data_IF_912744485129
#
_entry.id   IF_912744485129
#
_cell.length_a   1.000
_cell.length_b   1.000
_cell.length_c   1.000
_cell.angle_alpha   90.00
_cell.angle_beta   90.00
_cell.angle_gamma   90.00
#
_symmetry.space_group_name_H-M   'P 1'
#
loop_
_entity.id
_entity.type
_entity.pdbx_description
1 polymer ?
#
# COMPACT_ATOMS: atom_id res chain seq x y z
N UNK A 1 -4.07 10.67 -33.82
CA UNK A 1 -5.08 10.62 -32.53
C UNK A 1 -4.02 11.57 -31.86
N UNK A 2 -4.88 12.67 -31.52
CA UNK A 2 -4.20 14.37 -30.63
C UNK A 2 -4.12 14.43 -29.27
N UNK A 3 -2.70 15.01 -29.26
CA UNK A 3 -2.30 14.93 -27.46
C UNK A 3 -3.09 15.63 -26.82
N UNK A 4 -4.27 15.79 -27.26
CA UNK A 4 -5.99 15.88 -26.20
C UNK A 4 -5.78 14.78 -25.64
N UNK A 5 -6.56 13.69 -26.82
CA UNK A 5 -6.84 12.34 -26.07
C UNK A 5 -5.96 11.77 -25.37
N UNK A 6 -4.95 11.80 -25.59
CA UNK A 6 -3.56 11.21 -24.55
C UNK A 6 -3.97 11.56 -22.98
N UNK A 7 -4.41 13.47 -22.90
CA UNK A 7 -3.98 14.08 -21.77
C UNK A 7 -5.62 13.41 -20.92
N UNK A 8 -6.55 13.62 -21.82
CA UNK A 8 -8.13 13.24 -21.40
C UNK A 8 -7.68 11.80 -21.06
N UNK A 9 -7.15 10.37 -21.53
CA UNK A 9 -6.83 9.78 -20.98
C UNK A 9 -5.96 9.48 -19.74
N UNK A 10 -5.55 10.49 -19.11
CA UNK A 10 -4.52 10.16 -18.28
C UNK A 10 -5.67 10.76 -17.08
N UNK A 11 -6.80 11.75 -17.19
CA UNK A 11 -7.80 11.87 -16.29
C UNK A 11 -8.73 10.71 -16.21
N UNK A 12 -8.76 9.99 -17.41
CA UNK A 12 -10.30 8.90 -17.46
C UNK A 12 -9.68 7.90 -16.48
N UNK A 13 -8.75 7.76 -16.50
CA UNK A 13 -7.58 6.75 -15.96
C UNK A 13 -7.65 7.80 -14.60
N UNK A 14 -8.77 7.69 -13.78
CA UNK A 14 -9.07 7.41 -12.17
C UNK A 14 -8.30 6.17 -12.11
N UNK A 15 -7.37 6.04 -11.84
CA UNK A 15 -6.82 4.79 -10.71
C UNK A 15 -7.85 4.91 -10.13
N UNK A 16 -8.51 3.51 -10.15
CA UNK A 16 -9.38 3.13 -8.92
C UNK A 16 -8.77 2.81 -7.85
N UNK A 17 -8.57 3.49 -7.23
CA UNK A 17 -8.17 3.35 -6.10
C UNK A 17 -8.65 2.67 -5.28
N UNK A 18 -8.57 1.50 -4.92
CA UNK A 18 -9.40 -0.03 -4.62
C UNK A 18 -9.67 0.35 -3.19
N UNK A 19 -10.58 1.01 -2.81
CA UNK A 19 -10.81 1.36 -1.50
C UNK A 19 -10.60 -0.17 -0.48
N UNK A 20 -9.25 -0.88 -0.08
CA UNK A 20 -9.92 -1.87 0.75
C UNK A 20 -9.80 -1.62 1.84
N UNK A 21 -10.31 -2.71 3.19
CA UNK A 21 -10.73 -2.50 4.28
C UNK A 21 -10.16 -3.38 5.05
N UNK A 22 -9.39 -3.13 5.92
CA UNK A 22 -8.62 -3.92 6.90
C UNK A 22 -8.87 -3.49 8.35
N UNK A 23 -9.17 -4.42 9.26
CA UNK A 23 -9.67 -4.96 10.57
C UNK A 23 -8.31 -4.96 11.41
N UNK A 24 -7.97 -4.55 12.46
CA UNK A 24 -6.90 -4.84 13.22
C UNK A 24 -7.85 -4.73 14.68
N UNK A 25 -7.35 -5.59 15.19
CA UNK A 25 -7.32 -5.33 16.88
C UNK A 25 -6.36 -4.94 17.72
N UNK A 26 -6.83 -4.20 18.75
CA UNK A 26 -5.86 -2.94 19.40
C UNK A 26 -6.15 -3.20 21.12
N UNK A 27 -5.35 -3.33 21.48
CA UNK A 27 -5.72 -2.87 23.29
C UNK A 27 -6.66 -1.84 23.42
N UNK A 28 -6.71 -1.99 24.63
CA UNK A 28 -8.07 -1.00 24.75
C UNK A 28 -7.29 0.53 25.64
N UNK A 29 -6.11 0.34 26.17
CA UNK A 29 -5.64 1.54 26.19
C UNK A 29 -5.16 2.21 25.33
N UNK A 30 -4.13 1.76 23.98
CA UNK A 30 -3.98 2.04 22.80
C UNK A 30 -4.84 2.77 21.38
N UNK A 31 -6.16 1.80 21.74
CA UNK A 31 -7.11 2.10 21.06
C UNK A 31 -7.72 3.75 21.53
N UNK A 32 -7.83 4.13 23.42
CA UNK A 32 -8.03 5.41 23.75
C UNK A 32 -7.27 6.46 23.44
N UNK A 33 -6.04 6.16 23.80
CA UNK A 33 -4.89 7.09 23.08
C UNK A 33 -5.03 7.54 22.23
N UNK A 34 -5.45 6.79 20.70
CA UNK A 34 -5.12 7.31 19.53
C UNK A 34 -6.82 8.13 19.12
N UNK A 35 -7.78 7.72 20.02
CA UNK A 35 -8.97 8.60 19.92
C UNK A 35 -8.70 10.09 20.61
N UNK A 36 -8.02 9.60 21.61
CA UNK A 36 -7.09 11.39 22.47
C UNK A 36 -6.73 12.27 21.22
N UNK A 37 -5.67 11.23 20.50
CA UNK A 37 -4.88 12.10 19.64
C UNK A 37 -5.41 12.61 18.51
N UNK A 38 -6.81 11.52 17.72
CA UNK A 38 -7.31 11.87 17.18
C UNK A 38 -8.04 13.05 17.09
N UNK A 39 -8.84 13.56 18.23
CA UNK A 39 -9.81 14.66 18.61
C UNK A 39 -8.86 15.82 18.38
N UNK A 40 -8.11 15.62 19.33
CA UNK A 40 -7.02 17.11 19.57
C UNK A 40 -6.77 16.95 17.88
N UNK A 41 -5.98 16.11 17.10
CA UNK A 41 -5.26 16.99 16.02
C UNK A 41 -5.95 17.12 14.96
N UNK A 42 -7.82 16.82 15.59
CA UNK A 42 -9.03 16.89 14.27
C UNK A 42 -8.96 15.86 12.57
N UNK A 43 -8.01 15.06 13.24
CA UNK A 43 -7.94 13.37 12.30
C UNK A 43 -8.91 12.40 12.76
N UNK A 44 -9.25 11.95 11.34
CA UNK A 44 -9.60 10.45 11.64
C UNK A 44 -8.99 9.37 11.99
N UNK A 45 -9.20 8.18 12.13
CA UNK A 45 -8.34 7.21 13.09
C UNK A 45 -7.83 6.86 11.56
N UNK A 46 -8.59 6.38 10.83
CA UNK A 46 -8.07 5.87 9.04
C UNK A 46 -7.25 6.95 8.62
N UNK A 47 -7.05 7.82 8.65
CA UNK A 47 -5.62 9.11 8.17
C UNK A 47 -4.58 8.95 9.32
N UNK A 48 -4.76 8.97 10.47
CA UNK A 48 -3.58 8.31 11.34
C UNK A 48 -2.85 6.92 10.88
N UNK A 49 -3.50 6.22 10.99
CA UNK A 49 -3.35 4.58 10.55
C UNK A 49 -2.44 4.76 9.44
N UNK A 50 -3.39 5.32 8.02
CA UNK A 50 -2.62 5.80 6.78
C UNK A 50 -0.92 6.26 6.59
N UNK A 51 -1.00 7.43 7.64
CA UNK A 51 0.35 8.19 7.87
C UNK A 51 1.26 7.44 8.87
N UNK A 52 0.94 6.85 9.40
CA UNK A 52 2.06 5.99 9.91
C UNK A 52 2.24 4.70 8.76
N UNK A 53 1.31 3.87 8.39
CA UNK A 53 1.72 3.09 7.04
C UNK A 53 2.98 3.46 6.57
N UNK A 54 2.70 4.79 5.66
CA UNK A 54 3.15 5.64 4.80
C UNK A 54 5.03 5.89 5.57
N UNK A 55 5.01 6.36 6.58
CA UNK A 55 5.91 6.81 7.37
C UNK A 55 6.51 5.57 7.69
N UNK A 56 6.40 4.74 8.12
CA UNK A 56 6.92 2.89 7.98
C UNK A 56 7.77 2.29 7.02
N UNK A 57 7.30 3.11 6.29
CA UNK A 57 7.93 2.14 5.06
C UNK A 57 7.30 0.88 4.31
N UNK A 58 6.38 0.54 5.49
CA UNK A 58 5.75 -1.02 4.59
C UNK A 58 5.81 -1.18 3.31
N UNK A 59 5.86 -0.29 2.79
CA UNK A 59 5.15 -0.16 1.23
C UNK A 59 6.57 -0.61 0.49
N UNK A 60 7.58 -0.24 0.98
CA UNK A 60 8.95 -0.21 0.25
C UNK A 60 9.33 -1.90 0.64
N UNK A 61 9.55 -1.88 1.63
CA UNK A 61 9.91 -2.83 2.54
C UNK A 61 9.02 -4.42 1.70
N UNK A 62 8.06 -3.93 1.35
CA UNK A 62 6.92 -5.13 0.51
C UNK A 62 7.39 -5.33 -1.11
N UNK A 63 7.69 -4.29 -1.08
CA UNK A 63 8.12 -4.72 -2.90
C UNK A 63 9.40 -5.40 -2.65
N UNK A 64 10.81 -5.08 -2.19
CA UNK A 64 11.94 -5.78 -1.18
C UNK A 64 11.56 -7.24 -1.64
N UNK A 65 10.60 -7.42 -0.55
CA UNK A 65 10.39 -8.67 -0.24
C UNK A 65 9.50 -10.00 -1.94
N UNK A 66 8.62 -9.11 -2.31
CA UNK A 66 8.28 -9.26 -3.69
C UNK A 66 9.23 -9.71 -4.59
N UNK A 67 10.33 -8.91 -4.80
CA UNK A 67 11.16 -8.54 -5.83
C UNK A 67 12.25 -9.59 -5.89
N UNK A 68 12.91 -10.13 -4.38
CA UNK A 68 13.22 -11.55 -3.97
C UNK A 68 12.50 -12.39 -4.23
N UNK A 69 11.08 -12.81 -3.91
CA UNK A 69 10.53 -14.10 -4.49
C UNK A 69 10.57 -14.17 -5.85
N UNK A 70 10.07 -12.91 -6.50
CA UNK A 70 10.03 -13.09 -8.29
C UNK A 70 11.62 -13.36 -8.84
N UNK A 71 12.80 -13.60 -8.53
CA UNK A 71 13.61 -13.70 -8.36
C UNK A 71 14.28 -15.32 -8.32
N UNK A 72 13.73 -15.90 -7.38
CA UNK A 72 13.69 -17.20 -7.03
C UNK A 72 12.56 -17.87 -7.46
N UNK A 73 11.61 -17.49 -7.96
CA UNK A 73 10.92 -18.72 -9.26
C UNK A 73 11.40 -18.24 -10.48
N UNK A 74 12.12 -17.11 -10.74
CA UNK A 74 13.30 -17.36 -12.21
C UNK A 74 14.37 -18.32 -12.21
N UNK A 75 15.23 -18.58 -11.18
CA UNK A 75 16.04 -19.38 -10.96
C UNK A 75 15.71 -20.77 -10.77
N UNK A 76 14.65 -20.91 -10.49
CA UNK A 76 13.86 -22.62 -10.43
C UNK A 76 13.41 -22.78 -11.76
N UNK A 77 12.74 -22.07 -12.67
CA UNK A 77 13.01 -22.43 -14.19
C UNK A 77 14.01 -22.74 -14.89
N UNK A 78 15.02 -21.93 -14.72
CA UNK A 78 16.23 -21.65 -15.61
C UNK A 78 17.13 -23.47 -14.87
N UNK A 79 16.75 -23.79 -13.98
CA UNK A 79 17.52 -25.27 -13.39
C UNK A 79 16.54 -26.66 -14.52
N UNK A 80 15.43 -26.32 -14.73
CA UNK A 80 14.45 -27.14 -15.47
C UNK A 80 14.80 -27.81 -16.44
N UNK A 81 15.99 -26.93 -17.25
CA UNK A 81 15.57 -26.85 -18.74
C UNK A 81 17.26 -26.77 -18.82
N UNK A 82 18.28 -26.85 -18.09
CA UNK A 82 19.25 -27.55 -18.31
C UNK A 82 19.46 -29.11 -17.95
N UNK A 83 18.94 -29.96 -18.01
CA UNK A 83 19.18 -31.63 -17.59
C UNK A 83 18.55 -32.20 -18.83
#
# INVERSE_FOLDING_TARGET
>A
MAIIDNVLKKYMTKTSTKRCNVSIKLDANLCDNLTIICTTLGITKSKLIADIVEASGVSKKAQDLKSKSDTREKSIKESDYVS
#
